data_IF_402380762438
#
_entry.id   IF_402380762438
#
_cell.length_a   1.000
_cell.length_b   1.000
_cell.length_c   1.000
_cell.angle_alpha   90.00
_cell.angle_beta   90.00
_cell.angle_gamma   90.00
#
_symmetry.space_group_name_H-M   'P 1'
#
loop_
_entity.id
_entity.type
_entity.pdbx_description
1 polymer ?
#
# COMPACT_ATOMS: atom_id res chain seq x y z
N UNK A 1 -2.77 21.90 -24.62
CA UNK A 1 -3.67 21.33 -23.65
C UNK A 1 -3.77 21.79 -22.28
N UNK A 2 -4.56 22.05 -21.66
CA UNK A 2 -4.61 22.55 -20.25
C UNK A 2 -4.85 20.93 -19.21
N UNK A 3 -3.30 20.38 -18.80
CA UNK A 3 -2.98 19.49 -18.14
C UNK A 3 -3.91 19.64 -16.67
N UNK A 4 -4.96 19.25 -16.76
CA UNK A 4 -5.92 19.20 -15.53
C UNK A 4 -5.56 18.07 -14.76
N UNK A 5 -5.50 18.32 -13.66
CA UNK A 5 -4.74 17.05 -12.99
C UNK A 5 -5.71 17.41 -11.15
N UNK A 6 -6.41 16.12 -10.50
CA UNK A 6 -6.60 16.06 -9.69
C UNK A 6 -5.92 14.56 -9.09
N UNK A 7 -6.32 15.10 -7.48
CA UNK A 7 -6.30 13.74 -6.49
C UNK A 7 -7.51 13.68 -5.95
N UNK A 8 -8.35 12.39 -5.62
CA UNK A 8 -9.52 12.47 -5.50
C UNK A 8 -9.62 11.31 -4.34
N UNK A 9 -10.40 11.52 -2.78
CA UNK A 9 -10.21 11.08 -1.74
C UNK A 9 -11.69 10.50 -1.43
N UNK A 10 -12.06 8.91 -1.39
CA UNK A 10 -13.14 8.49 -1.20
C UNK A 10 -13.05 7.45 -0.04
N UNK A 11 -14.10 6.75 0.74
CA UNK A 11 -13.97 6.22 1.50
C UNK A 11 -13.89 4.58 0.52
N UNK A 12 -13.88 3.51 1.33
CA UNK A 12 -13.30 1.90 0.83
C UNK A 12 -14.87 1.56 0.12
N UNK A 13 -14.73 1.04 -1.12
CA UNK A 13 -16.44 0.67 -1.72
C UNK A 13 -16.70 -0.79 -0.92
N UNK A 14 -17.67 -0.56 -0.60
CA UNK A 14 -18.33 -1.93 -0.29
C UNK A 14 -18.49 -3.00 -1.00
N UNK A 15 -18.28 -3.41 -2.33
CA UNK A 15 -18.70 -4.31 -3.89
C UNK A 15 -17.44 -5.24 -4.01
N UNK A 16 -16.43 -4.55 -3.76
CA UNK A 16 -14.83 -4.94 -3.87
C UNK A 16 -13.95 -5.13 -2.93
N UNK A 17 -14.12 -4.92 -1.28
CA UNK A 17 -13.62 -4.75 -0.56
C UNK A 17 -12.37 -5.88 -0.57
N UNK A 18 -10.96 -5.03 -0.42
CA UNK A 18 -9.82 -6.18 -0.12
C UNK A 18 -9.04 -6.19 1.34
N UNK A 19 -9.94 -5.52 2.48
CA UNK A 19 -9.15 -5.25 3.98
C UNK A 19 -10.82 -5.35 4.70
N UNK A 20 -11.08 -5.53 5.43
CA UNK A 20 -12.06 -6.32 6.69
C UNK A 20 -12.67 -4.45 6.68
N UNK A 21 -14.09 -4.32 7.23
CA UNK A 21 -14.83 -3.50 7.56
C UNK A 21 -14.71 -3.07 8.83
N UNK A 22 -13.80 -3.71 9.74
CA UNK A 22 -13.40 -2.85 11.12
C UNK A 22 -12.44 -1.82 11.04
N UNK A 23 -11.86 -1.44 9.85
CA UNK A 23 -10.83 -0.56 9.17
C UNK A 23 -11.59 0.38 8.60
N UNK A 24 -12.68 0.42 8.67
CA UNK A 24 -13.33 1.69 8.04
C UNK A 24 -13.25 3.12 8.43
N UNK A 25 -13.23 3.13 10.00
CA UNK A 25 -12.64 4.30 10.69
C UNK A 25 -11.21 4.97 10.31
N UNK A 26 -10.34 4.64 9.80
CA UNK A 26 -9.03 4.78 10.09
C UNK A 26 -8.79 4.72 8.52
N UNK A 27 -9.70 3.59 7.77
CA UNK A 27 -9.15 3.58 6.05
C UNK A 27 -9.58 4.92 5.33
N UNK A 28 -9.16 4.75 3.72
CA UNK A 28 -9.32 5.53 3.09
C UNK A 28 -8.69 5.31 1.55
N UNK A 29 -9.47 5.85 0.76
CA UNK A 29 -9.05 5.42 -0.69
C UNK A 29 -8.41 7.11 -1.13
N UNK A 30 -7.32 6.86 -1.78
CA UNK A 30 -6.71 7.61 -2.73
C UNK A 30 -6.22 7.44 -4.04
N UNK A 31 -7.02 8.14 -5.20
CA UNK A 31 -6.84 7.89 -6.51
C UNK A 31 -6.39 8.91 -8.02
N UNK A 32 -5.53 9.30 -8.71
CA UNK A 32 -5.09 10.48 -9.07
C UNK A 32 -5.92 10.65 -10.60
N UNK A 33 -6.38 11.20 -11.24
CA UNK A 33 -6.83 12.04 -12.27
C UNK A 33 -5.95 12.72 -13.00
N UNK A 34 -5.75 12.10 -14.41
CA UNK A 34 -5.07 13.08 -14.96
C UNK A 34 -5.71 13.53 -16.53
N UNK A 35 -5.08 14.55 -16.99
CA UNK A 35 -5.38 14.88 -18.14
C UNK A 35 -6.98 15.57 -18.86
N UNK A 36 -7.29 16.03 -17.52
CA UNK A 36 -9.17 15.81 -17.47
C UNK A 36 -9.63 17.13 -18.38
N UNK A 37 -10.66 16.63 -19.60
CA UNK A 37 -10.98 17.59 -20.69
C UNK A 37 -12.45 18.30 -19.65
N UNK A 38 -12.80 19.13 -20.66
CA UNK A 38 -13.97 19.85 -20.25
C UNK A 38 -15.36 18.98 -19.54
N UNK A 39 -15.81 17.94 -20.49
CA UNK A 39 -16.37 17.16 -19.08
C UNK A 39 -15.87 16.41 -18.43
N UNK A 40 -14.93 16.22 -17.79
CA UNK A 40 -14.34 16.53 -16.56
C UNK A 40 -14.14 14.64 -16.68
N UNK A 41 -13.72 13.79 -17.89
CA UNK A 41 -13.20 12.75 -18.11
C UNK A 41 -11.46 12.47 -18.30
N UNK A 42 -11.21 12.12 -18.12
CA UNK A 42 -9.36 11.67 -18.24
C UNK A 42 -9.13 10.35 -17.05
N UNK A 43 -8.27 9.72 -17.80
CA UNK A 43 -7.33 9.02 -17.34
C UNK A 43 -7.36 8.79 -15.97
N UNK A 44 -7.31 7.50 -14.94
CA UNK A 44 -6.68 7.54 -13.49
C UNK A 44 -5.78 6.57 -13.31
N UNK A 45 -4.26 7.42 -12.46
CA UNK A 45 -3.18 6.64 -12.17
C UNK A 45 -2.23 7.81 -11.78
N UNK A 46 -1.20 6.94 -11.12
CA UNK A 46 -0.31 8.21 -10.60
C UNK A 46 0.92 8.11 -11.94
N UNK A 47 0.83 8.45 -12.93
CA UNK A 47 1.47 8.11 -14.22
C UNK A 47 2.24 9.51 -15.04
N UNK A 48 1.80 10.46 -13.88
CA UNK A 48 2.38 12.07 -14.28
C UNK A 48 3.36 12.70 -13.09
N UNK A 49 4.28 13.58 -14.00
CA UNK A 49 5.39 13.24 -13.14
C UNK A 49 5.31 14.62 -12.02
N UNK A 50 4.30 15.12 -11.85
CA UNK A 50 3.37 15.88 -10.27
C UNK A 50 2.87 14.80 -9.75
N UNK A 51 2.22 13.92 -10.23
CA UNK A 51 1.71 12.44 -9.62
C UNK A 51 3.24 11.94 -8.59
N UNK A 52 4.34 11.77 -9.30
CA UNK A 52 5.29 11.00 -8.80
C UNK A 52 6.00 11.39 -7.67
N UNK A 53 5.95 13.19 -8.21
CA UNK A 53 6.21 14.15 -6.96
C UNK A 53 5.53 13.98 -5.74
N UNK A 54 4.67 13.73 -5.71
CA UNK A 54 3.52 14.17 -4.43
C UNK A 54 3.93 12.66 -3.79
N UNK A 55 3.65 12.02 -4.49
CA UNK A 55 4.11 10.12 -3.92
C UNK A 55 5.56 10.06 -3.17
N UNK A 56 6.05 10.26 -4.21
CA UNK A 56 7.85 10.42 -3.44
C UNK A 56 8.27 11.77 -2.35
N UNK A 57 7.21 12.68 -2.42
CA UNK A 57 7.62 13.83 -1.00
C UNK A 57 6.44 13.09 0.09
N UNK A 58 5.70 12.40 -0.19
CA UNK A 58 4.44 11.67 1.40
C UNK A 58 4.94 11.28 1.33
N UNK A 59 5.77 9.44 0.93
CA UNK A 59 6.00 8.18 1.60
C UNK A 59 7.57 8.47 1.63
N UNK A 60 7.91 8.72 2.52
CA UNK A 60 9.51 8.46 2.61
C UNK A 60 10.10 7.06 2.92
N UNK A 61 11.51 6.90 2.53
CA UNK A 61 11.47 5.21 2.44
C UNK A 61 10.49 3.86 2.31
N UNK A 62 9.57 4.37 0.70
CA UNK A 62 8.50 3.52 0.52
C UNK A 62 9.62 1.79 -0.04
N UNK A 63 8.62 0.74 0.55
CA UNK A 63 9.33 -0.49 -0.19
C UNK A 63 8.26 -1.42 -0.14
N UNK A 64 8.15 -2.32 -1.11
CA UNK A 64 7.21 -2.74 -1.91
C UNK A 64 6.93 -4.50 -0.87
N UNK A 65 6.10 -5.24 -0.61
CA UNK A 65 5.82 -6.31 0.28
C UNK A 65 5.85 -7.26 -1.65
N UNK A 66 6.77 -7.77 -1.65
CA UNK A 66 7.05 -8.56 -3.07
C UNK A 66 7.13 -10.02 -2.24
N UNK A 67 6.08 -11.01 -3.08
CA UNK A 67 5.62 -12.13 -3.12
C UNK A 67 6.34 -12.75 -4.20
N UNK A 68 7.18 -13.65 -3.41
CA UNK A 68 8.20 -14.40 -4.84
C UNK A 68 7.24 -15.69 -5.08
N UNK A 69 7.38 -16.33 -5.80
CA UNK A 69 7.12 -18.34 -5.80
C UNK A 69 7.43 -18.74 -4.47
N UNK A 70 6.54 -19.77 -4.77
CA UNK A 70 6.63 -20.66 -3.34
C UNK A 70 6.44 -20.34 -2.08
N UNK A 71 5.96 -19.14 -1.87
CA UNK A 71 5.19 -18.45 -0.71
C UNK A 71 6.50 -17.82 -0.14
N UNK A 72 7.67 -17.19 -0.05
CA UNK A 72 8.54 -16.46 0.34
C UNK A 72 8.17 -14.71 -0.37
N UNK A 73 8.00 -14.06 1.23
CA UNK A 73 7.89 -13.08 0.86
C UNK A 73 9.60 -12.32 0.97
N UNK A 74 9.40 -10.55 0.47
CA UNK A 74 10.63 -9.98 0.70
C UNK A 74 9.86 -8.33 0.37
N UNK A 75 10.74 -7.38 1.19
CA UNK A 75 10.72 -5.84 1.38
C UNK A 75 11.50 -5.32 1.11
N UNK A 76 11.32 -5.21 -0.57
CA UNK A 76 12.11 -4.33 -1.77
C UNK A 76 11.85 -2.43 -1.85
N UNK A 77 13.26 -1.74 -1.45
CA UNK A 77 13.03 -1.05 -1.94
C UNK A 77 12.67 0.27 -3.15
N UNK A 78 11.85 1.07 -3.17
CA UNK A 78 11.21 1.54 -3.97
C UNK A 78 10.45 2.90 -3.88
N UNK A 79 10.77 3.51 -5.33
CA UNK A 79 10.47 5.10 -5.29
C UNK A 79 8.91 5.23 -5.60
N UNK A 80 8.20 4.49 -6.09
CA UNK A 80 7.06 4.47 -6.92
C UNK A 80 5.92 3.48 -6.68
N UNK A 81 4.82 4.34 -7.23
CA UNK A 81 3.58 3.01 -6.64
C UNK A 81 3.10 2.34 -8.03
N UNK A 82 3.36 1.29 -8.73
CA UNK A 82 3.07 0.91 -9.83
C UNK A 82 2.11 -0.29 -9.98
N UNK A 83 3.06 -0.90 -9.41
CA UNK A 83 2.12 -2.68 -8.80
C UNK A 83 1.43 -2.61 -7.56
N UNK A 84 0.40 -3.72 -8.16
CA UNK A 84 -0.84 -4.38 -7.23
C UNK A 84 0.18 -5.02 -5.91
N UNK A 85 -0.47 -4.49 -4.71
CA UNK A 85 -0.11 -5.16 -3.99
C UNK A 85 0.20 -4.39 -2.45
N UNK A 86 0.95 -4.52 -1.89
CA UNK A 86 0.93 -3.87 -0.25
C UNK A 86 2.44 -2.95 -0.30
N UNK A 87 2.74 -1.63 0.35
CA UNK A 87 3.63 -1.10 0.37
C UNK A 87 3.44 -0.56 1.64
N UNK A 88 5.04 -0.93 2.17
CA UNK A 88 5.37 0.01 3.92
C UNK A 88 5.94 1.22 3.28
N UNK A 89 5.98 2.02 4.36
CA UNK A 89 6.73 3.58 4.26
C UNK A 89 7.04 4.34 5.59
N UNK A 90 7.76 4.69 5.71
CA UNK A 90 7.93 5.55 7.15
C UNK A 90 10.01 5.34 7.34
N UNK A 91 9.63 4.92 8.95
CA UNK A 91 11.05 4.92 9.39
C UNK A 91 11.87 4.02 9.06
N UNK A 92 13.17 4.16 8.41
CA UNK A 92 13.86 3.58 7.45
C UNK A 92 14.32 2.27 8.87
N UNK A 93 14.75 2.65 9.99
CA UNK A 93 14.97 1.02 11.11
C UNK A 93 13.86 0.54 11.65
N UNK A 94 13.19 0.63 11.54
CA UNK A 94 11.46 0.24 11.42
C UNK A 94 11.39 -1.07 10.38
N UNK A 95 11.96 -0.05 9.38
CA UNK A 95 11.43 -1.39 8.03
C UNK A 95 12.56 -2.32 7.90
N UNK A 96 13.85 -1.29 7.73
CA UNK A 96 15.02 -2.62 7.90
C UNK A 96 14.98 -4.16 9.03
N UNK A 97 14.39 -3.37 10.29
CA UNK A 97 14.13 -4.20 11.16
C UNK A 97 13.55 -5.46 10.77
N UNK A 98 12.07 -5.19 9.82
CA UNK A 98 10.97 -5.76 9.29
C UNK A 98 11.71 -6.94 8.17
N UNK A 99 12.70 -6.57 7.35
CA UNK A 99 13.47 -6.97 6.12
C UNK A 99 14.37 -7.92 7.19
N UNK A 100 15.22 -7.39 7.84
CA UNK A 100 16.11 -8.34 8.73
C UNK A 100 14.88 -9.81 9.50
N UNK A 101 14.05 -9.24 10.23
CA UNK A 101 13.19 -10.02 10.69
C UNK A 101 12.78 -11.20 9.49
N UNK A 102 12.08 -10.76 8.29
CA UNK A 102 11.94 -11.78 7.38
C UNK A 102 13.04 -12.57 6.65
N UNK A 103 14.22 -11.99 6.97
CA UNK A 103 15.48 -12.91 6.58
C UNK A 103 15.82 -13.95 7.39
N UNK A 104 15.74 -13.85 8.53
CA UNK A 104 16.15 -14.72 9.40
C UNK A 104 15.14 -15.67 9.40
N UNK A 105 13.98 -15.45 9.59
CA UNK A 105 13.02 -16.42 9.45
C UNK A 105 13.05 -17.38 8.38
N UNK A 106 13.33 -17.20 6.90
CA UNK A 106 13.49 -18.00 5.79
C UNK A 106 14.81 -18.40 5.94
N UNK A 107 15.92 -18.03 6.35
CA UNK A 107 17.33 -18.79 6.86
C UNK A 107 16.90 -19.79 7.59
N UNK A 108 16.14 -19.73 8.73
CA UNK A 108 16.34 -20.89 9.93
C UNK A 108 15.15 -22.01 9.28
N UNK A 109 14.05 -21.69 8.44
CA UNK A 109 13.09 -22.22 7.61
C UNK A 109 14.02 -23.23 6.69
N UNK A 110 14.85 -22.66 5.67
CA UNK A 110 16.02 -23.58 4.68
C UNK A 110 17.13 -24.63 5.36
N UNK A 111 17.20 -23.93 6.35
CA UNK A 111 18.41 -24.81 7.24
C UNK A 111 17.55 -25.92 7.68
N UNK A 112 16.29 -25.94 7.99
CA UNK A 112 15.09 -26.78 8.85
C UNK A 112 14.89 -28.25 7.37
N UNK A 113 14.81 -27.23 6.42
CA UNK A 113 14.57 -28.30 5.28
C UNK A 113 15.48 -29.16 4.47
N UNK A 114 16.36 -28.79 4.71
CA UNK A 114 18.10 -29.24 4.40
C UNK A 114 18.08 -30.05 5.60
N UNK A 115 17.92 -30.50 6.56
CA UNK A 115 17.79 -30.72 7.95
C UNK A 115 17.59 -31.86 7.44
N UNK A 116 16.03 -31.74 7.15
CA UNK A 116 15.12 -32.58 7.55
C UNK A 116 15.51 -33.51 6.15
N UNK A 117 15.90 -33.29 5.04
CA UNK A 117 16.47 -33.86 3.88
C UNK A 117 17.44 -34.93 4.32
N UNK A 118 18.06 -34.59 5.16
CA UNK A 118 19.22 -35.44 5.47
C UNK A 118 19.00 -36.39 6.86
N UNK A 119 17.78 -36.58 6.94
CA UNK A 119 17.52 -36.72 8.59
C UNK A 119 17.77 -36.66 9.46
N UNK A 120 18.17 -35.70 10.18
CA UNK A 120 18.34 -34.58 10.96
C UNK A 120 17.50 -34.07 11.54
N UNK A 121 17.37 -33.95 12.87
CA UNK A 121 16.27 -33.63 13.62
C UNK A 121 16.36 -31.65 13.49
N UNK A 122 15.10 -30.93 12.83
CA UNK A 122 15.08 -29.43 12.51
C UNK A 122 15.23 -28.88 13.85
N UNK A 123 15.29 -27.75 13.98
CA UNK A 123 15.41 -26.60 15.13
C UNK A 123 14.28 -26.06 15.19
N UNK A 124 13.53 -25.05 16.53
CA UNK A 124 12.93 -24.62 16.85
C UNK A 124 12.67 -23.46 15.58
N UNK A 125 11.54 -23.18 15.07
CA UNK A 125 11.48 -22.03 13.89
C UNK A 125 11.29 -20.84 15.02
N UNK A 126 11.83 -19.71 14.62
CA UNK A 126 11.35 -18.26 14.92
C UNK A 126 9.84 -17.53 14.80
N UNK A 127 9.66 -17.16 15.43
CA UNK A 127 8.17 -16.35 15.36
C UNK A 127 7.73 -16.26 13.94
N UNK A 128 6.63 -16.08 13.76
CA UNK A 128 6.33 -15.99 12.46
C UNK A 128 6.45 -14.52 11.85
N UNK A 129 7.28 -14.15 11.29
CA UNK A 129 7.23 -12.21 11.16
C UNK A 129 5.77 -11.70 10.93
N UNK A 130 5.42 -10.69 11.60
CA UNK A 130 4.11 -10.10 11.55
C UNK A 130 3.71 -9.60 10.40
N UNK A 131 4.25 -8.82 9.31
CA UNK A 131 3.99 -8.57 7.95
C UNK A 131 3.67 -10.07 6.96
N UNK A 132 3.95 -11.21 7.37
CA UNK A 132 3.43 -11.97 6.57
C UNK A 132 2.16 -12.47 6.55
N UNK A 133 1.36 -12.39 7.65
CA UNK A 133 -0.02 -12.28 8.02
C UNK A 133 -1.23 -10.65 6.78
N UNK A 134 -0.24 -9.88 6.39
CA UNK A 134 -0.62 -8.98 5.41
C UNK A 134 -0.96 -9.41 4.09
N UNK A 135 -0.54 -10.58 3.88
CA UNK A 135 -0.97 -11.50 2.82
C UNK A 135 -2.20 -12.61 2.55
N UNK A 136 -2.38 -12.63 4.04
CA UNK A 136 -4.18 -13.48 4.19
C UNK A 136 -5.31 -12.32 3.79
N UNK A 137 -6.37 -12.53 3.70
CA UNK A 137 -7.75 -11.96 3.45
C UNK A 137 -8.64 -12.42 5.02
N UNK A 138 -7.55 -12.16 6.19
CA UNK A 138 -8.44 -12.95 7.30
C UNK A 138 -8.47 -11.47 8.48
N UNK A 139 -8.99 -11.79 9.68
CA UNK A 139 -8.94 -11.05 10.95
C UNK A 139 -7.13 -11.19 10.73
N UNK A 140 -6.28 -11.91 10.87
CA UNK A 140 -5.18 -11.15 11.10
C UNK A 140 -4.09 -10.53 10.47
N UNK A 141 -5.13 -10.40 9.36
CA UNK A 141 -4.51 -9.05 8.44
C UNK A 141 -4.78 -7.69 9.30
N UNK A 142 -6.51 -7.72 10.21
CA UNK A 142 -6.39 -6.71 10.29
C UNK A 142 -5.88 -5.96 12.08
N UNK A 143 -5.67 -6.70 12.41
CA UNK A 143 -4.72 -6.73 13.85
C UNK A 143 -3.31 -6.65 13.22
N UNK A 144 -2.95 -6.92 12.01
CA UNK A 144 -1.33 -6.66 11.95
C UNK A 144 -1.59 -4.97 11.25
N UNK A 145 -2.25 -4.56 10.76
CA UNK A 145 -2.90 -3.56 9.93
C UNK A 145 -2.90 -2.25 11.25
N UNK A 146 -3.04 -2.78 12.16
CA UNK A 146 -3.52 -1.59 13.65
C UNK A 146 -2.17 -2.13 14.29
N UNK A 147 -1.47 -2.72 14.13
CA UNK A 147 -0.12 -3.41 15.42
C UNK A 147 0.59 -1.84 14.51
N UNK A 148 1.17 -2.17 12.85
CA UNK A 148 2.03 -1.62 12.18
C UNK A 148 1.49 0.29 12.37
N UNK A 149 0.43 0.42 12.03
CA UNK A 149 0.28 2.08 11.98
C UNK A 149 0.72 2.28 13.38
N UNK A 150 0.09 1.72 14.78
CA UNK A 150 0.59 2.30 15.77
C UNK A 150 2.28 2.22 16.63
N UNK A 151 2.82 1.51 15.40
CA UNK A 151 4.22 1.51 15.87
C UNK A 151 4.72 2.33 14.35
N UNK A 152 3.72 3.58 14.10
CA UNK A 152 4.26 4.57 12.76
C UNK A 152 4.63 3.79 12.15
N UNK A 153 4.59 2.69 11.57
CA UNK A 153 4.81 2.17 9.76
C UNK A 153 3.63 2.32 9.28
N UNK A 154 3.75 3.15 8.09
CA UNK A 154 2.57 3.26 7.04
C UNK A 154 2.33 2.04 6.43
N UNK A 155 1.33 1.83 5.93
CA UNK A 155 0.84 1.13 4.84
C UNK A 155 0.34 1.87 3.77
N UNK A 156 -0.37 1.38 2.51
CA UNK A 156 -0.72 1.22 1.91
C UNK A 156 -0.89 0.02 1.00
N UNK A 157 -2.55 0.06 0.33
CA UNK A 157 -2.59 -1.27 -0.32
C UNK A 157 -2.98 -1.12 -2.02
N UNK A 158 -2.38 -0.94 -2.81
CA UNK A 158 -2.12 -0.25 -4.19
C UNK A 158 -3.51 -1.74 -4.74
N UNK A 159 -4.57 -1.27 -4.87
CA UNK A 159 -5.81 -2.15 -5.82
C UNK A 159 -5.88 -0.82 -7.03
N UNK A 160 -6.86 -2.29 -7.97
CA UNK A 160 -7.41 -1.66 -8.87
C UNK A 160 -8.95 -1.86 -8.67
N UNK A 161 -9.46 -0.66 -8.76
CA UNK A 161 -10.97 -0.63 -8.93
C UNK A 161 -11.51 0.00 -10.00
N UNK A 162 -12.27 -0.67 -10.93
CA UNK A 162 -12.61 -0.79 -12.27
C UNK A 162 -14.40 -1.10 -12.32
N UNK A 163 -14.97 0.25 -13.65
CA UNK A 163 -14.12 1.22 -14.48
C UNK A 163 -13.74 2.31 -13.59
N UNK A 164 -14.10 2.77 -11.81
CA UNK A 164 -13.95 3.82 -11.57
C UNK A 164 -12.91 3.97 -10.91
N UNK A 165 -11.86 4.87 -10.58
CA UNK A 165 -10.75 5.03 -9.82
C UNK A 165 -9.63 5.01 -10.22
N UNK A 166 -9.64 3.46 -10.89
CA UNK A 166 -8.20 3.23 -11.71
C UNK A 166 -7.52 2.14 -10.50
N UNK A 167 -6.59 2.44 -10.26
CA UNK A 167 -5.33 2.71 -9.59
C UNK A 167 -5.52 3.36 -7.94
N UNK A 168 -5.52 2.65 -7.30
CA UNK A 168 -6.35 3.60 -6.31
C UNK A 168 -4.80 2.99 -5.24
N UNK A 169 -5.07 3.95 -4.17
CA UNK A 169 -3.90 3.39 -3.17
C UNK A 169 -5.08 3.60 -1.89
N UNK A 170 -5.02 2.59 -0.61
CA UNK A 170 -5.78 2.71 0.45
C UNK A 170 -5.33 2.52 1.09
N UNK A 171 -5.00 3.29 2.33
CA UNK A 171 -4.21 4.31 3.41
C UNK A 171 -4.71 4.19 4.77
N UNK A 172 -4.33 4.04 5.71
CA UNK A 172 -4.57 4.13 7.00
C UNK A 172 -4.14 5.19 8.04
N UNK A 173 -3.50 6.05 7.48
CA UNK A 173 -3.41 7.23 8.47
C UNK A 173 -3.89 8.64 8.07
N UNK A 174 -4.89 9.34 9.12
CA UNK A 174 -4.94 10.76 8.68
C UNK A 174 -3.91 11.90 9.13
N UNK A 175 -2.81 11.72 9.32
CA UNK A 175 -1.68 12.53 9.23
C UNK A 175 -1.41 12.27 7.89
N UNK A 176 -0.86 11.64 7.21
CA UNK A 176 -0.34 10.98 5.90
C UNK A 176 -1.52 11.90 4.82
N UNK A 177 -2.87 11.70 5.54
CA UNK A 177 -3.39 12.69 4.26
C UNK A 177 -3.34 14.49 4.41
N UNK A 178 -2.90 14.62 5.75
CA UNK A 178 -2.78 15.97 5.83
C UNK A 178 -1.28 16.28 4.69
N UNK A 179 0.06 15.99 4.89
CA UNK A 179 0.67 15.73 3.78
C UNK A 179 0.71 15.80 2.00
N UNK A 180 -0.62 14.26 2.12
CA UNK A 180 -0.84 14.81 1.12
C UNK A 180 -1.22 15.76 0.08
N UNK A 181 -2.26 15.97 1.27
CA UNK A 181 -2.85 17.41 0.30
C UNK A 181 -2.52 18.80 0.50
N UNK A 182 -0.90 18.83 1.36
CA UNK A 182 0.07 19.82 1.20
C UNK A 182 0.55 20.22 0.01
N UNK A 183 1.14 18.28 -0.60
CA UNK A 183 1.78 18.30 -1.88
C UNK A 183 1.23 18.54 -2.73
N UNK A 184 -0.19 18.14 -2.96
CA UNK A 184 -0.91 18.25 -4.19
C UNK A 184 -0.98 19.24 -4.14
N UNK A 185 -1.03 20.56 -3.34
CA UNK A 185 -1.61 22.06 -3.20
C UNK A 185 -0.20 22.69 -3.80
N UNK A 186 1.19 21.92 -3.57
CA UNK A 186 2.09 22.74 -3.87
C UNK A 186 2.87 22.44 -5.15
N UNK A 187 1.85 21.39 -5.85
CA UNK A 187 2.33 20.80 -6.99
C UNK A 187 1.06 21.23 -7.94
N UNK A 188 -0.05 22.44 -7.86
CA UNK A 188 -1.01 22.91 -8.51
C UNK A 188 -1.68 21.88 -8.85
N UNK A 189 -1.99 20.25 -8.12
CA UNK A 189 -2.93 19.34 -8.22
C UNK A 189 -4.63 19.70 -7.66
N UNK A 190 -5.53 19.93 -8.08
CA UNK A 190 -6.70 19.63 -7.15
C UNK A 190 -7.00 18.52 -6.33
N UNK A 191 -7.38 19.18 -5.21
CA UNK A 191 -8.14 18.01 -4.17
C UNK A 191 -9.31 17.72 -4.21
N UNK A 192 -9.86 16.86 -4.17
CA UNK A 192 -11.47 16.49 -4.36
C UNK A 192 -11.67 15.27 -3.33
N UNK A 193 -13.23 16.06 -2.55
CA UNK A 193 -13.48 14.47 -1.88
C UNK A 193 -14.39 14.14 -2.09
N UNK A 194 -14.99 12.81 -2.07
CA UNK A 194 -16.24 12.38 -2.99
C UNK A 194 -16.97 11.65 -1.47
N UNK A 195 -17.80 11.29 -1.85
CA UNK A 195 -18.70 10.33 -0.70
C UNK A 195 -18.89 9.01 -0.83
N UNK A 196 -18.49 8.46 -2.29
CA UNK A 196 -18.34 7.17 -2.63
C UNK A 196 -17.40 7.42 -4.03
N UNK A 197 -16.59 5.96 -4.14
CA UNK A 197 -16.27 5.95 -5.73
C UNK A 197 -17.45 5.93 -6.63
N UNK A 198 -18.97 5.48 -6.28
CA UNK A 198 -19.99 5.75 -7.34
C UNK A 198 -20.46 7.35 -8.01
N UNK A 199 -19.50 8.23 -7.42
CA UNK A 199 -19.79 9.43 -8.01
C UNK A 199 -18.47 9.81 -8.58
N UNK A 200 -17.47 8.78 -9.18
CA UNK A 200 -16.68 8.96 -10.14
C UNK A 200 -17.19 8.42 -11.92
N UNK A 201 -16.58 9.14 -12.59
CA UNK A 201 -17.19 8.69 -14.34
C UNK A 201 -16.26 7.57 -14.21
N UNK A 202 -16.80 6.73 -15.04
CA UNK A 202 -15.80 5.63 -15.57
C UNK A 202 -14.77 6.40 -16.84
N UNK A 203 -13.85 5.66 -16.80
CA UNK A 203 -12.93 5.85 -18.09
C UNK A 203 -12.45 4.95 -18.65
#
# INVERSE_FOLDING_TARGET
MINNEKLIIFPIPNWNRIISSDLDLMAYCICYQYNIDSNGFGPYGFNTEKAEKIISNTFPNLMFLEKYNEGFISLKDTKIIQQFGIYLYGNFAKLDSLKIELKNYYIEKKKNEIKIKKSLAPISLPTEPLIMSLMNKDQTQSYTIKKLVNSNIGLIFCHHYMPEAGLTLIMFEKKTLLELKKNATHYKVNFVELSSIDEMKAW
#
